data_IF_679405063915
#
_entry.id   IF_679405063915
#
_cell.length_a   1.000
_cell.length_b   1.000
_cell.length_c   1.000
_cell.angle_alpha   90.00
_cell.angle_beta   90.00
_cell.angle_gamma   90.00
#
_symmetry.space_group_name_H-M   'P 1'
#
loop_
_entity.id
_entity.type
_entity.pdbx_description
1 polymer ?
#
# COMPACT_ATOMS: atom_id res chain seq x y z
N UNK A 1 -9.16 1.33 21.03
CA UNK A 1 -10.42 1.72 20.60
C UNK A 1 -11.84 1.35 21.46
N UNK A 2 -11.91 1.93 22.63
CA UNK A 2 -12.90 1.56 23.04
C UNK A 2 -14.35 1.11 22.17
N UNK A 3 -15.22 0.55 21.83
CA UNK A 3 -16.07 -0.01 21.52
C UNK A 3 -17.41 1.21 22.41
N UNK A 4 -18.07 2.30 21.78
CA UNK A 4 -19.38 2.29 22.55
C UNK A 4 -20.62 1.69 22.40
N UNK A 5 -20.72 1.21 23.65
CA UNK A 5 -22.21 0.32 23.79
C UNK A 5 -23.02 1.03 22.97
N UNK A 6 -23.75 0.44 22.54
CA UNK A 6 -25.31 0.58 21.91
C UNK A 6 -26.32 1.01 23.28
N UNK A 7 -26.63 2.16 23.71
CA UNK A 7 -27.62 2.85 24.76
C UNK A 7 -28.93 1.97 24.24
N UNK A 8 -29.28 0.91 25.23
CA UNK A 8 -30.73 0.45 25.29
C UNK A 8 -31.95 1.52 25.27
N UNK A 9 -32.37 1.47 24.32
CA UNK A 9 -33.55 2.34 23.37
C UNK A 9 -34.67 1.72 24.27
N UNK A 10 -34.83 2.76 25.48
CA UNK A 10 -36.46 2.37 26.07
C UNK A 10 -37.92 1.99 25.46
N UNK A 11 -37.89 1.35 25.13
CA UNK A 11 -39.52 1.22 24.09
C UNK A 11 -40.44 1.75 24.43
N UNK A 12 -41.07 2.63 23.52
CA UNK A 12 -41.98 4.17 23.93
C UNK A 12 -42.89 3.38 24.86
N UNK A 13 -43.90 3.68 26.03
CA UNK A 13 -45.19 3.66 26.85
C UNK A 13 -46.20 4.02 26.14
N UNK A 14 -46.28 3.42 24.87
CA UNK A 14 -47.01 4.20 23.92
C UNK A 14 -48.53 3.55 23.39
N UNK A 15 -48.43 2.22 23.95
CA UNK A 15 -49.61 1.29 23.58
C UNK A 15 -50.21 0.96 24.14
N UNK A 16 -50.35 1.78 25.21
CA UNK A 16 -51.69 1.12 26.84
C UNK A 16 -53.01 2.24 26.78
N UNK A 17 -53.05 2.92 26.01
CA UNK A 17 -54.17 4.04 25.82
C UNK A 17 -55.53 3.36 24.72
N UNK A 18 -55.74 2.36 24.64
CA UNK A 18 -56.66 2.05 23.04
C UNK A 18 -57.87 1.52 23.96
N UNK A 19 -58.09 0.97 25.21
CA UNK A 19 -59.34 0.27 25.49
C UNK A 19 -60.14 0.40 26.84
N UNK A 20 -59.72 1.78 27.07
CA UNK A 20 -60.98 2.19 28.19
C UNK A 20 -61.49 3.62 27.70
N UNK A 21 -62.34 3.72 27.24
CA UNK A 21 -63.64 4.40 27.83
C UNK A 21 -65.07 4.32 27.16
N UNK A 22 -65.83 3.26 27.25
CA UNK A 22 -67.17 2.91 26.52
C UNK A 22 -67.92 3.70 27.10
N UNK A 23 -67.70 5.29 27.27
CA UNK A 23 -68.52 6.16 28.21
C UNK A 23 -69.63 6.51 27.03
N UNK A 24 -70.83 6.58 27.32
CA UNK A 24 -72.20 7.32 26.86
C UNK A 24 -72.09 8.47 26.58
N UNK A 25 -71.08 8.99 24.95
CA UNK A 25 -71.60 10.39 24.48
C UNK A 25 -72.82 11.05 24.11
N UNK A 26 -72.46 12.28 24.99
CA UNK A 26 -73.80 13.40 24.85
C UNK A 26 -74.30 13.03 23.90
N UNK A 27 -75.47 13.42 23.29
CA UNK A 27 -76.43 13.94 22.56
C UNK A 27 -75.29 14.59 21.80
N UNK A 28 -75.38 16.04 22.42
CA UNK A 28 -74.80 17.21 21.51
C UNK A 28 -73.16 16.94 21.60
N UNK A 29 -72.58 15.66 21.93
CA UNK A 29 -71.32 15.39 21.29
C UNK A 29 -71.49 14.50 20.19
N UNK A 30 -72.05 13.33 20.14
CA UNK A 30 -72.03 13.00 19.22
C UNK A 30 -72.77 13.31 17.84
N UNK A 31 -73.55 14.14 17.72
CA UNK A 31 -73.63 16.07 16.81
C UNK A 31 -72.69 16.56 16.32
N UNK A 32 -71.65 17.55 17.51
CA UNK A 32 -70.35 17.93 17.06
C UNK A 32 -69.38 17.12 16.92
N UNK A 33 -69.56 15.73 17.00
CA UNK A 33 -68.67 14.70 16.01
C UNK A 33 -68.86 14.52 14.69
N UNK A 34 -70.28 14.56 14.07
CA UNK A 34 -70.69 14.16 13.05
C UNK A 34 -70.22 15.31 12.12
N UNK A 35 -71.00 17.03 12.70
CA UNK A 35 -70.74 18.19 12.17
C UNK A 35 -69.22 17.89 11.48
N UNK A 36 -68.11 17.54 13.38
CA UNK A 36 -67.04 18.27 12.70
C UNK A 36 -66.82 17.20 10.75
N UNK A 37 -67.38 15.84 11.37
CA UNK A 37 -66.62 15.02 10.04
C UNK A 37 -66.99 15.31 8.58
N UNK A 38 -68.41 16.08 8.50
CA UNK A 38 -69.45 16.73 7.43
C UNK A 38 -67.89 17.93 7.25
N UNK A 39 -67.21 18.47 7.94
CA UNK A 39 -66.28 19.44 7.85
C UNK A 39 -65.25 18.81 7.29
N UNK A 40 -64.83 17.19 7.00
CA UNK A 40 -63.84 16.75 5.95
C UNK A 40 -64.03 16.30 5.05
N UNK A 41 -65.38 16.42 4.72
CA UNK A 41 -65.75 15.36 3.65
C UNK A 41 -65.36 16.75 2.42
N UNK A 42 -64.68 16.08 1.25
CA UNK A 42 -64.43 16.56 -0.27
C UNK A 42 -65.74 16.84 -0.63
N UNK A 43 -66.79 17.76 -0.07
CA UNK A 43 -68.22 18.73 -0.47
C UNK A 43 -67.96 20.34 -0.86
N UNK A 44 -68.73 20.39 -1.70
CA UNK A 44 -68.46 22.30 -1.83
C UNK A 44 -69.13 22.70 -0.36
N UNK A 45 -68.91 24.00 0.09
CA UNK A 45 -68.81 24.56 0.94
C UNK A 45 -70.07 24.94 1.35
N UNK A 46 -71.22 25.20 0.64
CA UNK A 46 -72.92 25.25 0.20
C UNK A 46 -73.28 23.43 0.66
N UNK A 47 -72.75 22.66 0.21
CA UNK A 47 -73.01 21.00 0.46
C UNK A 47 -72.73 20.86 1.55
N UNK A 48 -71.79 21.23 2.45
CA UNK A 48 -71.12 21.42 3.70
C UNK A 48 -72.57 22.02 4.80
N UNK A 49 -73.01 22.88 4.54
CA UNK A 49 -73.93 23.73 5.31
C UNK A 49 -75.17 23.07 5.24
N UNK A 50 -75.25 22.47 4.13
CA UNK A 50 -76.77 21.85 3.49
C UNK A 50 -76.70 20.61 4.47
N UNK A 51 -75.71 20.03 4.84
CA UNK A 51 -75.47 18.46 5.28
C UNK A 51 -75.84 19.13 6.79
N UNK A 52 -75.01 19.59 7.05
CA UNK A 52 -74.89 20.28 8.41
C UNK A 52 -76.85 20.93 9.47
N UNK A 53 -77.16 21.48 8.03
CA UNK A 53 -78.39 21.72 8.60
C UNK A 53 -80.09 20.46 8.50
N UNK A 54 -79.31 19.54 7.74
CA UNK A 54 -80.39 18.45 7.44
C UNK A 54 -79.95 17.33 8.74
N UNK A 55 -79.12 16.90 8.64
CA UNK A 55 -78.25 16.54 10.30
C UNK A 55 -78.61 17.09 11.39
N UNK A 56 -79.02 17.91 12.09
CA UNK A 56 -79.49 18.95 13.11
C UNK A 56 -81.06 18.85 12.86
N UNK A 57 -81.65 18.80 11.49
CA UNK A 57 -83.14 18.66 12.03
C UNK A 57 -83.38 16.53 11.38
N UNK A 58 -82.64 16.17 10.97
CA UNK A 58 -83.01 14.66 11.07
C UNK A 58 -82.56 13.73 12.47
N UNK A 59 -81.81 14.72 13.27
CA UNK A 59 -81.16 14.13 14.20
C UNK A 59 -82.54 13.69 15.67
N UNK A 60 -82.35 12.65 15.78
CA UNK A 60 -83.72 12.35 16.85
C UNK A 60 -85.33 12.07 16.57
N UNK A 61 -85.25 12.11 15.16
CA UNK A 61 -86.25 11.50 14.06
C UNK A 61 -85.97 9.64 14.10
N UNK A 62 -87.00 9.29 14.20
CA UNK A 62 -86.76 7.83 14.19
C UNK A 62 -86.84 7.52 12.60
N UNK A 63 -85.87 5.86 12.12
CA UNK A 63 -85.60 5.67 11.13
C UNK A 63 -86.89 5.87 10.29
N UNK A 64 -88.17 5.18 10.82
CA UNK A 64 -89.82 5.17 10.12
C UNK A 64 -90.12 6.26 10.04
N UNK A 65 -90.05 7.01 10.29
CA UNK A 65 -90.77 8.31 10.84
C UNK A 65 -89.77 9.82 9.71
N UNK A 66 -88.57 9.54 9.16
CA UNK A 66 -87.32 10.55 8.34
C UNK A 66 -88.51 10.42 6.61
N UNK A 67 -88.40 11.57 6.49
CA UNK A 67 -88.88 12.36 5.29
C UNK A 67 -87.74 11.77 4.32
N UNK A 68 -88.23 11.24 3.16
CA UNK A 68 -87.25 10.11 2.07
C UNK A 68 -85.98 11.78 1.73
N UNK A 69 -86.11 12.50 2.42
CA UNK A 69 -85.01 13.61 2.07
C UNK A 69 -83.70 13.60 2.96
N UNK A 70 -84.58 13.59 4.58
CA UNK A 70 -83.44 12.87 5.40
C UNK A 70 -82.75 11.63 5.26
N UNK A 71 -83.51 10.39 4.84
CA UNK A 71 -83.00 9.34 4.35
C UNK A 71 -81.75 9.51 3.65
N UNK A 72 -82.01 9.88 2.49
CA UNK A 72 -80.88 9.89 1.68
C UNK A 72 -80.03 10.99 1.64
N UNK A 73 -79.90 12.00 2.79
CA UNK A 73 -78.87 12.83 3.00
C UNK A 73 -78.07 11.69 4.28
N UNK A 74 -78.59 10.88 5.21
CA UNK A 74 -77.93 10.12 5.76
C UNK A 74 -77.23 8.96 5.02
N UNK A 75 -78.08 8.63 3.94
CA UNK A 75 -77.18 7.29 3.13
C UNK A 75 -75.99 8.63 2.21
N UNK A 76 -75.79 9.58 2.00
CA UNK A 76 -74.73 10.18 1.52
C UNK A 76 -73.82 10.12 2.69
N UNK A 77 -73.96 10.98 4.03
CA UNK A 77 -73.30 10.94 5.00
C UNK A 77 -72.53 9.26 5.00
N UNK A 78 -73.37 8.12 5.20
CA UNK A 78 -72.79 6.97 5.19
C UNK A 78 -71.86 6.49 4.13
N UNK A 79 -72.18 6.84 2.76
CA UNK A 79 -71.14 6.84 1.93
C UNK A 79 -70.04 7.38 2.04
N UNK A 80 -69.86 8.62 2.19
CA UNK A 80 -68.75 9.40 2.55
C UNK A 80 -67.99 9.08 3.60
N UNK A 81 -68.68 8.84 5.05
CA UNK A 81 -68.02 8.13 5.76
C UNK A 81 -67.17 6.82 5.03
N UNK A 82 -67.74 5.80 4.73
CA UNK A 82 -67.20 4.64 4.12
C UNK A 82 -65.80 4.79 3.28
N UNK A 83 -66.19 5.82 1.87
CA UNK A 83 -64.83 6.36 1.26
C UNK A 83 -64.13 7.14 2.06
N UNK A 84 -64.63 7.54 3.11
CA UNK A 84 -63.19 8.07 4.40
C UNK A 84 -62.58 6.88 4.74
N UNK A 85 -63.54 6.16 5.05
CA UNK A 85 -62.19 4.71 6.15
C UNK A 85 -61.77 4.03 4.96
N UNK A 86 -62.16 3.63 3.55
CA UNK A 86 -61.57 2.53 2.66
C UNK A 86 -60.40 3.39 2.44
N UNK A 87 -60.29 4.85 2.03
CA UNK A 87 -59.02 5.48 1.99
C UNK A 87 -57.83 5.97 3.12
N UNK A 88 -58.61 5.75 4.32
CA UNK A 88 -57.58 5.81 5.11
C UNK A 88 -56.74 4.72 5.42
N UNK A 89 -58.23 3.16 5.42
CA UNK A 89 -57.39 1.69 5.26
C UNK A 89 -56.05 1.58 4.14
N UNK A 90 -56.72 2.17 2.95
CA UNK A 90 -55.53 2.32 1.34
C UNK A 90 -54.18 2.96 2.08
N UNK A 91 -54.65 3.91 2.80
CA UNK A 91 -53.18 5.31 3.38
C UNK A 91 -52.15 4.00 4.39
N UNK A 92 -53.09 3.67 5.40
CA UNK A 92 -52.52 2.58 6.30
C UNK A 92 -51.89 1.58 5.75
N UNK A 93 -52.44 0.67 4.94
CA UNK A 93 -51.61 -0.23 4.19
C UNK A 93 -50.47 -0.04 3.63
N UNK A 94 -50.65 1.69 2.79
CA UNK A 94 -49.53 1.77 1.33
C UNK A 94 -47.94 2.85 2.70
N UNK A 95 -48.44 3.17 4.20
CA UNK A 95 -47.64 2.96 4.70
C UNK A 95 -46.70 2.46 5.13
N UNK A 96 -47.64 0.93 5.72
CA UNK A 96 -47.24 -0.18 6.42
C UNK A 96 -46.02 -1.13 5.15
N UNK A 97 -46.45 -0.85 3.97
CA UNK A 97 -45.74 -1.53 2.78
C UNK A 97 -44.31 -0.68 2.65
N UNK A 98 -44.23 0.57 2.73
CA UNK A 98 -43.38 1.43 2.53
C UNK A 98 -42.29 1.62 3.85
N UNK A 99 -42.60 1.62 4.96
CA UNK A 99 -41.90 1.19 6.35
C UNK A 99 -41.04 -0.62 5.92
N UNK A 100 -41.84 -1.12 5.42
CA UNK A 100 -41.33 -3.09 5.57
C UNK A 100 -40.50 -2.87 4.24
N UNK A 101 -40.61 -2.27 2.94
CA UNK A 101 -39.27 -1.87 2.09
C UNK A 101 -38.03 -1.18 3.11
N UNK A 102 -38.54 -0.30 3.33
CA UNK A 102 -37.66 0.82 4.71
C UNK A 102 -36.88 -0.48 4.94
N UNK A 103 -37.52 -0.87 5.79
CA UNK A 103 -36.63 -2.33 6.71
C UNK A 103 -35.77 -3.54 5.71
N UNK A 104 -36.20 -3.76 4.37
CA UNK A 104 -35.58 -4.34 3.56
C UNK A 104 -34.39 -4.02 3.25
N UNK A 105 -34.78 -2.43 2.76
CA UNK A 105 -33.24 -2.07 2.08
C UNK A 105 -32.42 -1.52 3.46
N UNK A 106 -32.57 -1.29 4.44
CA UNK A 106 -31.47 -1.59 5.65
C UNK A 106 -30.91 -2.41 6.03
N UNK A 107 -31.79 -3.39 5.75
CA UNK A 107 -31.02 -4.75 6.07
C UNK A 107 -30.11 -5.17 5.08
N UNK A 108 -30.48 -5.14 3.61
CA UNK A 108 -29.84 -5.09 2.59
C UNK A 108 -28.59 -4.97 2.61
N UNK A 109 -28.67 -3.35 2.94
CA UNK A 109 -27.44 -2.20 3.12
C UNK A 109 -26.48 -2.68 3.89
N UNK A 110 -27.54 -3.16 5.61
CA UNK A 110 -26.27 -3.89 6.11
C UNK A 110 -25.39 -4.76 6.12
N UNK A 111 -25.74 -5.65 5.09
CA UNK A 111 -25.77 -7.10 4.98
C UNK A 111 -23.93 -6.49 3.66
N UNK A 112 -24.41 -5.54 3.08
CA UNK A 112 -23.30 -5.67 1.97
C UNK A 112 -22.23 -4.80 2.64
N UNK A 113 -22.83 -3.95 3.75
CA UNK A 113 -21.54 -2.69 4.32
C UNK A 113 -20.52 -4.28 5.29
N UNK A 114 -21.34 -5.37 5.79
CA UNK A 114 -20.55 -5.89 6.22
C UNK A 114 -19.70 -6.69 5.42
N UNK A 115 -20.42 -7.17 4.08
CA UNK A 115 -19.34 -7.76 3.13
C UNK A 115 -18.17 -6.96 2.40
N UNK A 116 -18.48 -5.89 2.59
CA UNK A 116 -17.57 -4.61 2.17
C UNK A 116 -16.33 -4.76 3.02
N UNK A 117 -17.22 -4.29 4.20
CA UNK A 117 -15.81 -4.39 5.48
C UNK A 117 -14.92 -5.50 5.33
N UNK A 118 -15.24 -6.84 5.30
CA UNK A 118 -14.57 -8.23 5.38
C UNK A 118 -13.97 -8.52 4.19
N UNK A 119 -14.34 -7.93 2.90
CA UNK A 119 -13.66 -7.60 2.03
C UNK A 119 -12.07 -6.66 2.37
N UNK A 120 -12.28 -5.56 2.94
CA UNK A 120 -11.67 -5.01 2.96
C UNK A 120 -10.33 -5.29 4.29
N UNK A 121 -10.81 -5.79 4.70
CA UNK A 121 -10.07 -6.58 6.08
C UNK A 121 -9.37 -7.73 5.46
N UNK A 122 -9.49 -8.70 4.79
CA UNK A 122 -8.78 -9.92 3.52
C UNK A 122 -7.81 -9.01 2.91
N UNK A 123 -8.43 -7.83 2.45
CA UNK A 123 -7.52 -6.86 1.52
C UNK A 123 -6.01 -6.42 2.27
N UNK A 124 -5.99 -5.59 3.29
CA UNK A 124 -5.45 -5.43 4.21
C UNK A 124 -4.65 -6.43 4.90
N UNK A 125 -4.72 -7.91 4.98
CA UNK A 125 -4.17 -8.96 5.32
C UNK A 125 -3.10 -9.09 4.44
N UNK A 126 -3.89 -9.31 3.20
CA UNK A 126 -2.80 -9.71 2.12
C UNK A 126 -1.70 -8.52 1.25
N UNK A 127 -1.87 -7.28 1.53
CA UNK A 127 -1.63 -6.36 1.59
C UNK A 127 -0.09 -6.36 2.61
N UNK A 128 -0.90 -6.41 3.77
CA UNK A 128 0.86 -6.27 4.42
C UNK A 128 1.56 -7.53 4.57
N UNK A 129 1.48 -8.78 4.33
CA UNK A 129 1.63 -10.11 4.00
C UNK A 129 2.88 -9.48 2.89
N UNK A 130 2.10 -9.32 1.94
CA UNK A 130 2.96 -8.80 0.71
C UNK A 130 4.49 -7.73 1.28
N UNK A 131 3.74 -6.72 1.97
CA UNK A 131 5.05 -5.51 1.91
C UNK A 131 5.73 -6.62 3.09
N UNK A 132 5.60 -7.54 3.96
CA UNK A 132 6.95 -8.19 4.75
C UNK A 132 7.77 -9.02 3.75
N UNK A 133 6.96 -9.11 2.62
CA UNK A 133 7.49 -10.86 1.81
C UNK A 133 8.69 -9.36 0.88
N UNK A 134 8.06 -8.42 0.46
CA UNK A 134 8.93 -7.37 -0.14
C UNK A 134 10.01 -6.77 0.67
N UNK A 135 10.12 -6.41 1.93
CA UNK A 135 11.29 -5.86 3.20
C UNK A 135 12.04 -6.95 3.06
N UNK A 136 11.82 -8.48 3.15
CA UNK A 136 12.51 -9.13 3.54
C UNK A 136 13.47 -9.75 2.14
N UNK A 137 12.84 -9.91 0.88
CA UNK A 137 13.77 -9.65 -0.62
C UNK A 137 14.52 -8.35 -0.25
N UNK A 138 13.90 -7.02 -0.20
CA UNK A 138 14.72 -5.77 -0.12
C UNK A 138 16.34 -6.12 0.73
N UNK A 139 16.01 -6.75 1.99
CA UNK A 139 17.07 -6.74 2.97
C UNK A 139 18.09 -7.84 2.32
N UNK A 140 17.95 -8.58 1.38
CA UNK A 140 18.54 -9.74 0.79
C UNK A 140 19.07 -9.53 -0.52
N UNK A 141 18.98 -8.36 -1.08
CA UNK A 141 19.38 -7.38 -2.40
C UNK A 141 20.54 -6.53 -1.89
N UNK A 142 20.38 -6.03 -0.70
CA UNK A 142 21.02 -5.09 0.33
C UNK A 142 22.02 -5.83 0.67
N UNK A 143 22.07 -7.04 1.33
CA UNK A 143 23.42 -8.23 1.40
C UNK A 143 24.39 -7.77 0.35
N UNK A 144 23.75 -8.90 -1.09
CA UNK A 144 24.44 -8.77 -2.15
C UNK A 144 24.79 -7.49 -3.20
N UNK A 145 24.07 -6.78 -3.14
CA UNK A 145 25.09 -5.58 -3.28
C UNK A 145 26.28 -5.23 -2.55
N UNK A 146 26.40 -4.99 -1.22
CA UNK A 146 27.67 -5.05 -0.94
C UNK A 146 28.43 -6.08 -0.84
N UNK A 147 28.48 -7.27 -1.00
CA UNK A 147 29.15 -8.53 -1.49
C UNK A 147 29.74 -8.11 -3.03
N UNK A 148 28.89 -7.57 -4.19
CA UNK A 148 29.31 -7.17 -4.92
C UNK A 148 30.09 -6.04 -4.77
N UNK A 149 30.19 -4.87 -4.24
CA UNK A 149 30.74 -4.27 -4.05
C UNK A 149 32.30 -4.43 -3.72
N UNK A 150 31.99 -5.35 -3.15
CA UNK A 150 33.43 -5.87 -2.12
C UNK A 150 34.32 -6.73 -2.98
N UNK A 151 33.86 -7.82 -4.20
CA UNK A 151 33.89 -8.53 -4.94
C UNK A 151 34.39 -7.89 -5.81
N UNK A 152 34.14 -6.65 -6.41
CA UNK A 152 34.59 -5.45 -7.26
C UNK A 152 35.96 -5.03 -7.09
N UNK A 153 35.96 -4.70 -5.45
CA UNK A 153 37.18 -3.61 -4.82
C UNK A 153 38.31 -5.05 -4.99
N UNK A 154 38.13 -5.97 -4.68
CA UNK A 154 38.74 -6.67 -4.62
C UNK A 154 39.44 -7.28 -6.03
N UNK A 155 38.51 -7.31 -7.16
CA UNK A 155 38.93 -7.85 -8.25
C UNK A 155 39.65 -6.32 -9.17
N UNK A 156 39.07 -4.98 -8.39
CA UNK A 156 40.18 -3.47 -8.89
C UNK A 156 41.92 -4.19 -8.16
N UNK A 157 41.75 -4.75 -7.05
CA UNK A 157 42.68 -4.98 -6.51
C UNK A 157 43.93 -6.00 -6.73
N UNK A 158 43.59 -6.72 -7.09
CA UNK A 158 43.73 -7.95 -8.46
C UNK A 158 44.40 -7.19 -9.39
N UNK A 159 43.36 -6.71 -10.29
CA UNK A 159 43.60 -6.21 -11.15
C UNK A 159 45.05 -5.50 -11.07
N UNK A 160 45.05 -4.37 -9.84
CA UNK A 160 46.27 -3.41 -9.92
C UNK A 160 47.53 -4.08 -9.52
N UNK A 161 47.55 -5.73 -9.30
CA UNK A 161 48.91 -6.47 -8.43
C UNK A 161 49.32 -6.63 -9.70
N UNK A 162 48.35 -7.33 -10.40
CA UNK A 162 48.53 -8.01 -11.74
C UNK A 162 49.32 -6.95 -12.70
N UNK A 163 49.03 -5.60 -12.99
CA UNK A 163 49.35 -4.81 -13.76
C UNK A 163 50.93 -4.25 -13.18
N UNK A 164 50.82 -4.49 -12.01
CA UNK A 164 52.50 -4.36 -11.41
C UNK A 164 53.12 -5.04 -11.64
N UNK A 165 52.80 -6.16 -11.45
CA UNK A 165 53.56 -7.37 -11.83
C UNK A 165 53.94 -7.37 -13.39
N UNK A 166 52.86 -7.04 -14.41
CA UNK A 166 53.48 -7.14 -15.13
C UNK A 166 54.70 -5.71 -15.75
N UNK A 167 54.50 -4.97 -15.19
CA UNK A 167 55.36 -3.55 -15.49
C UNK A 167 56.63 -3.99 -14.94
N UNK A 168 56.85 -4.51 -13.64
CA UNK A 168 58.36 -5.45 -13.41
C UNK A 168 58.54 -6.46 -14.27
N UNK A 169 57.89 -7.35 -14.93
CA UNK A 169 58.23 -8.42 -15.69
C UNK A 169 59.11 -7.49 -17.05
N UNK A 170 58.69 -6.23 -17.29
CA UNK A 170 58.73 -5.93 -18.71
C UNK A 170 60.05 -5.17 -18.62
N UNK A 171 60.33 -4.27 -17.45
CA UNK A 171 61.36 -3.97 -17.22
C UNK A 171 62.63 -5.13 -16.84
N UNK A 172 61.90 -5.84 -16.40
CA UNK A 172 63.14 -7.39 -16.22
C UNK A 172 63.68 -7.57 -17.11
N UNK A 173 62.72 -7.89 -18.47
CA UNK A 173 63.26 -8.49 -19.46
C UNK A 173 63.84 -7.30 -20.45
N UNK A 174 63.75 -5.97 -20.61
CA UNK A 174 64.35 -4.66 -20.99
C UNK A 174 65.34 -4.56 -20.48
N UNK A 175 65.83 -5.01 -19.30
CA UNK A 175 67.25 -4.92 -18.06
C UNK A 175 67.88 -6.18 -19.05
N UNK A 176 67.27 -7.15 -19.34
CA UNK A 176 67.90 -8.14 -19.64
C UNK A 176 68.67 -8.47 -20.96
N UNK A 177 67.68 -7.60 -21.74
CA UNK A 177 67.63 -7.55 -22.96
C UNK A 177 68.90 -6.68 -23.51
N UNK A 178 69.25 -5.58 -22.25
CA UNK A 178 70.18 -4.20 -22.79
C UNK A 178 71.85 -4.98 -22.01
N UNK A 179 71.47 -5.89 -20.90
CA UNK A 179 73.02 -6.11 -20.01
C UNK A 179 74.30 -6.41 -20.87
N UNK A 180 73.92 -7.08 -22.32
CA UNK A 180 74.76 -7.56 -23.06
C UNK A 180 75.44 -6.29 -23.89
N UNK A 181 74.94 -5.57 -24.19
CA UNK A 181 75.51 -4.27 -25.11
C UNK A 181 75.94 -3.21 -23.78
N UNK A 182 75.51 -3.03 -22.62
CA UNK A 182 76.08 -2.22 -21.74
C UNK A 182 77.51 -3.34 -21.07
N UNK A 183 77.59 -4.38 -21.48
CA UNK A 183 78.66 -5.44 -20.91
C UNK A 183 79.84 -5.16 -21.75
N UNK A 184 79.44 -4.82 -23.45
CA UNK A 184 80.28 -4.13 -24.65
C UNK A 184 80.61 -2.74 -24.13
N UNK A 185 80.18 -2.25 -23.56
CA UNK A 185 80.22 -0.73 -23.48
C UNK A 185 79.66 0.19 -24.32
N UNK A 186 78.53 -0.52 -25.34
CA UNK A 186 78.01 -0.17 -26.13
C UNK A 186 76.40 1.02 -25.85
N UNK A 187 75.92 0.79 -24.48
CA UNK A 187 75.37 1.36 -23.88
C UNK A 187 75.10 1.45 -22.39
N UNK A 188 75.00 3.15 -22.33
CA UNK A 188 74.98 3.47 -20.60
C UNK A 188 73.34 3.49 -20.47
N UNK A 189 72.46 2.10 -19.50
CA UNK A 189 71.44 1.95 -19.30
C UNK A 189 71.37 2.36 -17.84
N UNK A 190 70.52 3.01 -17.20
CA UNK A 190 70.05 3.07 -15.99
C UNK A 190 69.51 2.38 -15.27
N UNK A 191 68.33 1.75 -16.04
CA UNK A 191 67.39 0.57 -15.76
C UNK A 191 68.23 -0.54 -15.11
N UNK A 192 68.85 -0.87 -15.14
CA UNK A 192 69.45 -2.10 -14.67
C UNK A 192 69.87 -1.82 -13.10
N UNK A 193 70.33 -0.47 -12.91
CA UNK A 193 69.87 0.59 -11.15
C UNK A 193 69.33 0.08 -10.45
N UNK A 194 68.17 0.71 -10.93
CA UNK A 194 67.05 0.31 -10.40
C UNK A 194 66.38 -1.00 -10.39
N UNK A 195 66.74 -1.69 -10.54
CA UNK A 195 66.19 -2.90 -10.74
C UNK A 195 67.00 -4.04 -9.29
N UNK A 196 68.36 -3.64 -9.11
CA UNK A 196 69.62 -4.23 -8.58
C UNK A 196 68.73 -4.14 -6.62
N UNK A 197 67.80 -3.42 -6.66
CA UNK A 197 67.44 -3.95 -5.03
C UNK A 197 66.24 -4.82 -5.05
N UNK A 198 65.85 -5.37 -6.42
CA UNK A 198 64.82 -6.47 -6.27
C UNK A 198 65.25 -8.21 -6.20
N UNK A 199 66.70 -7.75 -6.52
CA UNK A 199 67.59 -9.00 -7.12
C UNK A 199 68.05 -9.53 -5.61
N UNK A 200 67.85 -10.66 -5.15
CA UNK A 200 68.64 -11.05 -3.94
C UNK A 200 70.12 -11.51 -4.51
N UNK A 201 71.08 -10.60 -4.46
CA UNK A 201 72.41 -10.89 -4.22
C UNK A 201 73.07 -9.71 -2.91
N UNK A 202 74.20 -10.10 -2.69
CA UNK A 202 74.56 -10.24 -1.13
C UNK A 202 75.11 -8.32 -1.85
N UNK A 203 75.01 -7.72 -0.39
CA UNK A 203 74.94 -6.03 -0.42
C UNK A 203 76.26 -5.57 -1.06
N UNK A 204 77.49 -6.21 -0.80
CA UNK A 204 78.64 -6.51 -1.18
C UNK A 204 78.64 -6.53 -2.77
N UNK A 205 77.80 -7.66 -3.22
CA UNK A 205 77.73 -7.51 -4.68
C UNK A 205 76.86 -6.41 -5.74
N UNK A 206 76.16 -6.20 -5.25
CA UNK A 206 75.13 -4.76 -5.20
C UNK A 206 75.88 -3.98 -5.47
N UNK A 207 76.80 -3.61 -4.50
CA UNK A 207 77.65 -2.21 -4.25
C UNK A 207 78.82 -2.26 -5.54
N UNK A 208 79.30 -3.15 -5.29
CA UNK A 208 79.86 -3.59 -6.83
C UNK A 208 79.92 -3.87 -8.41
N UNK A 209 78.28 -4.17 -8.58
CA UNK A 209 77.60 -4.57 -9.27
C UNK A 209 77.36 -2.41 -9.65
N UNK A 210 76.63 -1.68 -8.92
CA UNK A 210 76.47 -0.23 -8.64
C UNK A 210 77.74 0.59 -9.52
N UNK A 211 78.84 -0.26 -9.37
CA UNK A 211 79.99 0.50 -9.56
C UNK A 211 80.41 -0.23 -10.85
N UNK A 212 80.32 -1.09 -11.27
CA UNK A 212 81.03 -1.48 -12.45
C UNK A 212 80.39 -1.01 -13.53
N UNK A 213 78.90 -0.81 -13.87
CA UNK A 213 77.71 -0.37 -14.69
C UNK A 213 78.46 0.86 -14.61
N UNK A 214 79.14 1.92 -13.86
CA UNK A 214 79.54 3.52 -14.24
C UNK A 214 81.10 3.17 -14.55
N UNK A 215 81.44 2.02 -14.49
CA UNK A 215 82.94 2.22 -15.23
C UNK A 215 82.34 2.06 -17.20
N UNK A 216 83.75 2.43 -17.60
CA UNK A 216 83.31 2.49 -19.06
C UNK A 216 83.85 0.89 -19.36
N UNK A 217 83.67 0.17 -20.32
CA UNK A 217 83.66 -1.66 -20.33
C UNK A 217 85.19 -1.68 -20.75
N UNK A 218 86.22 -0.79 -21.38
CA UNK A 218 87.90 -0.83 -21.27
C UNK A 218 88.41 -1.13 -19.86
N UNK A 219 87.62 -0.27 -19.12
CA UNK A 219 88.32 0.16 -17.70
C UNK A 219 87.77 -1.67 -16.23
N UNK A 220 87.00 -2.04 -16.93
CA UNK A 220 86.30 -3.07 -16.69
C UNK A 220 87.00 -4.46 -16.02
N UNK A 221 87.99 -4.99 -14.86
CA UNK A 221 88.04 -5.87 -14.56
C UNK A 221 87.64 -7.32 -15.08
N UNK A 222 88.21 -8.64 -14.98
CA UNK A 222 87.96 -9.95 -14.65
C UNK A 222 86.92 -9.41 -13.40
N UNK A 223 86.99 -8.84 -12.23
CA UNK A 223 85.35 -8.95 -11.29
C UNK A 223 84.50 -8.09 -11.33
N UNK A 224 84.76 -6.91 -12.58
CA UNK A 224 83.34 -6.45 -12.93
C UNK A 224 82.74 -7.00 -13.47
N UNK A 225 83.25 -7.90 -14.63
CA UNK A 225 82.30 -8.77 -15.31
C UNK A 225 81.80 -9.79 -15.01
N UNK A 226 82.76 -10.46 -13.69
CA UNK A 226 82.02 -11.45 -13.07
C UNK A 226 80.78 -11.26 -12.29
N UNK A 227 80.78 -10.50 -11.70
CA UNK A 227 79.82 -9.42 -11.35
C UNK A 227 78.61 -8.97 -11.87
N UNK A 228 78.95 -8.68 -13.21
CA UNK A 228 77.88 -8.20 -14.04
C UNK A 228 77.31 -9.61 -14.45
N UNK A 229 77.99 -10.64 -15.16
CA UNK A 229 77.33 -11.83 -15.75
C UNK A 229 76.70 -12.42 -14.27
N UNK A 230 77.10 -12.58 -12.95
CA UNK A 230 76.22 -13.26 -11.68
C UNK A 230 74.88 -12.26 -11.47
N UNK A 231 75.09 -10.87 -11.75
CA UNK A 231 73.82 -9.98 -11.72
C UNK A 231 72.59 -10.64 -13.17
N UNK A 232 73.11 -10.75 -14.58
CA UNK A 232 72.47 -11.14 -15.29
C UNK A 232 71.58 -12.35 -15.01
N UNK A 233 72.27 -13.20 -14.33
CA UNK A 233 72.30 -14.75 -14.20
C UNK A 233 71.04 -14.76 -12.81
N UNK A 234 71.28 -13.47 -11.75
CA UNK A 234 70.03 -13.23 -10.75
C UNK A 234 68.65 -12.51 -11.36
N UNK A 235 68.93 -11.74 -12.19
CA UNK A 235 67.96 -11.16 -13.04
C UNK A 235 66.86 -11.97 -13.93
N UNK A 236 67.65 -13.19 -14.37
CA UNK A 236 67.01 -13.92 -15.26
C UNK A 236 66.33 -15.50 -14.29
N UNK A 237 67.32 -15.55 -13.22
CA UNK A 237 66.31 -16.19 -12.09
C UNK A 237 65.54 -15.48 -11.77
N UNK A 238 65.24 -14.36 -11.27
CA UNK A 238 63.81 -13.47 -10.86
C UNK A 238 62.73 -14.03 -11.76
N UNK A 239 63.50 -13.23 -13.23
CA UNK A 239 62.13 -13.63 -14.33
C UNK A 239 61.54 -14.93 -14.67
N UNK A 240 62.19 -15.85 -14.32
CA UNK A 240 61.54 -17.28 -14.36
C UNK A 240 60.64 -17.05 -12.84
N UNK A 241 61.23 -17.16 -11.65
CA UNK A 241 60.34 -17.71 -10.49
C UNK A 241 59.16 -16.28 -10.66
N UNK A 242 59.28 -15.33 -11.30
CA UNK A 242 57.85 -14.58 -11.39
C UNK A 242 57.32 -15.64 -12.37
N UNK A 243 57.21 -16.18 -13.31
CA UNK A 243 56.61 -17.03 -14.34
C UNK A 243 55.61 -17.66 -13.68
N UNK A 244 56.31 -18.86 -12.57
CA UNK A 244 55.86 -19.33 -11.88
C UNK A 244 54.23 -19.29 -11.36
N UNK A 245 54.23 -17.88 -10.51
CA UNK A 245 53.16 -17.52 -9.96
C UNK A 245 52.26 -17.00 -10.79
N UNK A 246 51.63 -17.26 -11.99
CA UNK A 246 50.74 -16.95 -12.92
C UNK A 246 50.45 -18.20 -13.77
N UNK A 247 50.87 -19.34 -13.61
CA UNK A 247 50.36 -20.50 -13.92
C UNK A 247 49.60 -21.26 -12.97
#
# INVERSE_FOLDING_TARGET
MPFDRPRSGALPIAKRQCLEETRTKSRSQCLADVEQAVDQLDVSDTGREMLRLLIKGSYGCPVEERHRYQDAAARLVREAFQDGEEGLQARRKGVADKADKCKSDLEERAAKLRSSREDFTAAISVFRKAKEAFLADNRILQQRRVALDQSTQDLQRCQAKLKEAIGCRDQLQQALATLPAILQGTVQDESVSALLGQVSLEDSLKSAALSSLKLPAEDRGAFDKAVLEQLRGALAGLLEVGSFLHS
#
